data_IF_522769326184
#
_entry.id   IF_522769326184
#
_cell.length_a   1.000
_cell.length_b   1.000
_cell.length_c   1.000
_cell.angle_alpha   90.00
_cell.angle_beta   90.00
_cell.angle_gamma   90.00
#
_symmetry.space_group_name_H-M   'P 1'
#
loop_
_entity.id
_entity.type
_entity.pdbx_description
1 polymer ?
#
# COMPACT_ATOMS: atom_id res chain seq x y z
N UNK A 1 37.00 -41.55 55.45
CA UNK A 1 36.91 -39.53 55.52
C UNK A 1 36.02 -39.00 56.16
N UNK A 2 35.33 -39.61 56.56
CA UNK A 2 34.12 -38.50 57.11
C UNK A 2 34.95 -38.00 59.09
N UNK A 3 35.77 -39.09 59.65
CA UNK A 3 36.10 -38.62 60.92
C UNK A 3 37.50 -37.47 61.24
N UNK A 4 37.77 -37.38 60.27
CA UNK A 4 39.38 -36.48 60.09
C UNK A 4 38.59 -35.10 60.38
N UNK A 5 37.58 -34.72 59.81
CA UNK A 5 36.96 -33.59 60.02
C UNK A 5 36.11 -33.48 61.49
N UNK A 6 35.75 -34.42 62.32
CA UNK A 6 35.24 -34.14 63.24
C UNK A 6 36.35 -33.59 64.09
N UNK A 7 37.33 -34.29 64.21
CA UNK A 7 38.63 -34.20 65.32
C UNK A 7 39.32 -32.54 64.94
N UNK A 8 39.39 -31.91 63.95
CA UNK A 8 39.94 -31.16 63.23
C UNK A 8 38.53 -29.91 63.90
N UNK A 9 37.54 -30.02 63.78
CA UNK A 9 36.40 -28.65 64.28
C UNK A 9 36.71 -28.91 65.95
N UNK A 10 37.12 -30.26 66.69
CA UNK A 10 36.85 -30.59 68.40
C UNK A 10 38.40 -29.78 68.41
N UNK A 11 39.25 -30.21 67.65
CA UNK A 11 41.15 -29.41 68.17
C UNK A 11 40.84 -27.95 68.28
N UNK A 12 40.09 -27.36 67.41
CA UNK A 12 39.99 -26.18 66.93
C UNK A 12 39.24 -25.76 68.27
N UNK A 13 38.15 -26.24 68.98
CA UNK A 13 37.32 -25.74 69.90
C UNK A 13 38.43 -25.72 71.01
N UNK A 14 38.76 -26.96 71.35
CA UNK A 14 39.90 -27.16 72.53
C UNK A 14 40.80 -25.99 72.31
N UNK A 15 41.65 -25.51 70.93
CA UNK A 15 42.37 -24.83 71.67
C UNK A 15 41.97 -22.97 71.87
N UNK A 16 40.91 -22.75 70.89
CA UNK A 16 40.20 -21.83 71.56
C UNK A 16 39.28 -21.73 73.39
N UNK A 17 39.20 -22.59 73.71
CA UNK A 17 39.12 -22.90 75.10
C UNK A 17 40.13 -22.37 75.86
N UNK A 18 41.01 -23.24 75.44
CA UNK A 18 42.30 -22.74 76.07
C UNK A 18 42.84 -21.14 76.10
N UNK A 19 42.46 -20.99 74.67
CA UNK A 19 43.21 -19.36 74.60
C UNK A 19 42.21 -18.39 75.43
N UNK A 20 41.05 -18.58 75.19
CA UNK A 20 39.93 -18.45 76.33
C UNK A 20 40.08 -18.33 77.73
N UNK A 21 41.11 -18.87 78.32
CA UNK A 21 40.92 -19.36 79.83
C UNK A 21 42.70 -19.13 80.02
N UNK A 22 43.73 -18.25 79.22
CA UNK A 22 44.82 -17.99 79.53
C UNK A 22 44.52 -16.54 78.54
N UNK A 23 43.15 -15.52 78.35
CA UNK A 23 42.62 -14.62 78.17
C UNK A 23 42.45 -14.02 79.72
N UNK A 24 41.45 -14.76 80.17
CA UNK A 24 41.23 -14.39 81.59
C UNK A 24 41.72 -14.71 82.97
N UNK A 25 42.74 -15.14 82.39
CA UNK A 25 44.03 -15.04 83.99
C UNK A 25 44.47 -13.58 83.85
N UNK A 26 44.45 -12.87 82.74
CA UNK A 26 44.65 -11.75 82.64
C UNK A 26 44.15 -10.43 82.00
N UNK A 27 43.01 -9.89 83.10
CA UNK A 27 41.97 -8.71 82.35
C UNK A 27 42.05 -8.10 81.66
N UNK A 28 43.87 -7.14 81.40
CA UNK A 28 44.65 -6.30 80.80
C UNK A 28 44.39 -6.96 79.08
N UNK A 29 44.97 -8.20 78.91
CA UNK A 29 44.79 -8.69 77.64
C UNK A 29 43.50 -9.33 77.18
N UNK A 30 42.68 -9.54 77.92
CA UNK A 30 41.22 -10.07 77.75
C UNK A 30 40.25 -8.65 76.66
N UNK A 31 40.51 -7.26 77.58
CA UNK A 31 40.24 -6.33 77.27
C UNK A 31 40.81 -6.00 75.66
N UNK A 32 42.15 -5.82 75.92
CA UNK A 32 42.32 -5.54 74.47
C UNK A 32 42.33 -6.30 73.48
N UNK A 33 41.92 -7.58 73.49
CA UNK A 33 41.64 -8.64 72.91
C UNK A 33 40.19 -8.30 72.13
N UNK A 34 39.05 -8.26 73.42
CA UNK A 34 37.67 -7.43 73.11
C UNK A 34 37.91 -6.14 72.37
N UNK A 35 38.50 -5.21 72.65
CA UNK A 35 38.41 -3.86 71.53
C UNK A 35 39.01 -4.48 70.23
N UNK A 36 40.18 -5.35 70.14
CA UNK A 36 40.72 -5.51 68.95
C UNK A 36 39.66 -6.40 67.88
N UNK A 37 38.76 -7.10 68.60
CA UNK A 37 37.90 -7.79 67.50
C UNK A 37 36.52 -6.90 67.36
N UNK A 38 36.30 -6.37 68.41
CA UNK A 38 35.20 -4.91 68.00
C UNK A 38 35.63 -4.32 66.98
N UNK A 39 36.46 -3.54 67.30
CA UNK A 39 37.44 -2.87 65.73
C UNK A 39 37.22 -3.59 64.26
N UNK A 40 37.78 -5.01 64.49
CA UNK A 40 37.37 -5.69 63.29
C UNK A 40 36.64 -5.70 62.41
N UNK A 41 35.06 -6.51 63.71
CA UNK A 41 33.68 -6.65 63.64
C UNK A 41 33.13 -5.19 62.77
N UNK A 42 33.86 -4.19 63.11
CA UNK A 42 33.06 -3.05 63.13
C UNK A 42 33.58 -2.45 61.97
N UNK A 43 35.38 -2.54 61.25
CA UNK A 43 35.60 -2.56 60.28
C UNK A 43 34.77 -3.21 59.23
N UNK A 44 34.85 -4.50 59.29
CA UNK A 44 33.87 -5.50 58.41
C UNK A 44 32.14 -5.36 58.11
N UNK A 45 31.92 -5.04 59.03
CA UNK A 45 30.32 -4.32 59.02
C UNK A 45 30.19 -2.95 58.29
N UNK A 46 31.16 -2.21 58.35
CA UNK A 46 31.21 -1.05 57.25
C UNK A 46 31.68 -0.97 56.19
N UNK A 47 32.90 -1.99 55.67
CA UNK A 47 33.26 -2.21 54.79
C UNK A 47 32.56 -3.49 53.84
N UNK A 48 31.25 -3.88 54.51
CA UNK A 48 30.31 -4.80 54.09
C UNK A 48 29.37 -4.04 53.44
N UNK A 49 28.56 -2.88 54.68
CA UNK A 49 28.03 -1.94 54.10
C UNK A 49 28.31 -1.32 52.90
N UNK A 50 29.21 -0.49 53.07
CA UNK A 50 30.10 0.33 51.82
C UNK A 50 30.09 -0.51 50.10
N UNK A 51 30.35 -1.85 50.47
CA UNK A 51 30.54 -2.93 49.15
C UNK A 51 28.81 -3.17 48.93
N UNK A 52 27.90 -3.45 49.81
CA UNK A 52 26.80 -3.24 49.52
C UNK A 52 26.13 -2.35 48.34
N UNK A 53 26.17 -0.66 49.16
CA UNK A 53 25.84 0.39 48.82
C UNK A 53 26.35 0.51 47.44
N UNK A 54 27.81 0.60 47.12
CA UNK A 54 28.00 0.36 45.90
C UNK A 54 27.80 -0.04 44.81
N UNK A 55 27.38 -1.73 45.09
CA UNK A 55 26.83 -2.64 44.69
C UNK A 55 25.34 -2.44 44.15
N UNK A 56 24.48 -1.88 45.02
CA UNK A 56 23.62 -1.15 44.49
C UNK A 56 23.13 0.15 43.99
N UNK A 57 24.43 0.62 44.00
CA UNK A 57 24.40 2.34 43.06
C UNK A 57 24.73 1.67 41.67
N UNK A 58 25.81 1.02 41.62
CA UNK A 58 26.50 0.09 40.19
C UNK A 58 25.11 -0.40 39.61
N UNK A 59 24.49 -1.48 40.07
CA UNK A 59 23.27 -1.97 39.44
C UNK A 59 21.86 -1.41 38.90
N UNK A 60 21.86 -0.30 39.94
CA UNK A 60 20.78 0.89 39.56
C UNK A 60 21.46 1.28 38.31
N UNK A 61 22.70 1.81 38.30
CA UNK A 61 22.92 2.74 37.20
C UNK A 61 22.71 1.70 35.73
N UNK A 62 23.30 0.51 36.02
CA UNK A 62 23.12 -0.39 34.86
C UNK A 62 21.61 -1.00 34.32
N UNK A 63 20.49 -0.97 35.22
CA UNK A 63 19.37 -0.67 34.91
C UNK A 63 18.66 0.40 34.59
N UNK A 64 19.02 1.68 34.80
CA UNK A 64 18.83 2.75 34.12
C UNK A 64 19.45 2.83 32.32
N UNK A 65 20.67 2.49 32.24
CA UNK A 65 21.48 1.99 30.83
C UNK A 65 20.48 1.16 30.26
N UNK A 66 20.04 0.57 30.75
CA UNK A 66 19.47 -1.00 29.69
C UNK A 66 17.86 -0.43 30.01
N UNK A 67 16.80 0.46 30.74
CA UNK A 67 15.96 0.86 30.25
C UNK A 67 15.81 1.86 29.24
N UNK A 68 17.22 2.94 29.10
CA UNK A 68 17.19 3.51 28.21
C UNK A 68 17.51 3.36 26.95
N UNK A 69 17.97 2.10 26.91
CA UNK A 69 18.06 1.36 25.24
C UNK A 69 17.28 0.77 25.36
N UNK A 70 16.49 0.05 26.13
CA UNK A 70 14.68 -0.76 25.99
C UNK A 70 14.06 0.56 24.78
N UNK A 71 13.82 1.81 25.96
CA UNK A 71 13.21 2.73 25.25
C UNK A 71 14.35 3.28 23.51
N UNK A 72 15.22 3.19 23.54
CA UNK A 72 15.47 3.71 22.37
C UNK A 72 15.23 2.62 21.50
N UNK A 73 15.14 1.51 21.44
CA UNK A 73 15.10 0.45 20.84
C UNK A 73 13.58 0.38 20.60
N UNK A 74 12.44 0.41 21.03
CA UNK A 74 11.08 1.03 20.76
C UNK A 74 10.89 2.18 19.97
N UNK A 75 11.41 3.24 20.54
CA UNK A 75 10.90 4.01 19.59
C UNK A 75 11.58 3.77 18.33
N UNK A 76 12.89 3.33 17.80
CA UNK A 76 13.48 2.91 16.79
C UNK A 76 12.28 2.13 15.70
N UNK A 77 11.57 0.78 16.49
CA UNK A 77 10.28 0.34 15.61
C UNK A 77 9.30 0.93 15.22
N UNK A 78 8.79 1.65 17.09
CA UNK A 78 7.45 2.66 15.97
C UNK A 78 7.91 3.48 14.85
N UNK A 79 9.18 4.63 14.85
CA UNK A 79 9.72 5.25 13.61
C UNK A 79 9.41 4.04 12.25
N UNK A 80 10.27 3.05 12.16
CA UNK A 80 10.21 1.91 11.37
C UNK A 80 8.67 1.74 10.60
N UNK A 81 7.98 2.08 11.86
CA UNK A 81 6.46 1.06 11.57
C UNK A 81 5.92 2.57 10.60
N UNK A 82 5.81 3.38 11.43
CA UNK A 82 5.59 4.79 10.29
C UNK A 82 5.92 5.21 9.21
N UNK A 83 7.30 4.44 9.26
CA UNK A 83 8.10 5.05 7.60
C UNK A 83 7.29 3.96 6.92
N UNK A 84 7.26 2.61 7.42
CA UNK A 84 6.70 1.58 6.75
C UNK A 84 5.01 2.27 6.15
N UNK A 85 4.17 2.44 6.62
CA UNK A 85 2.78 2.61 6.46
C UNK A 85 2.94 3.99 5.59
N UNK A 86 4.04 5.00 5.76
CA UNK A 86 4.04 5.88 4.60
C UNK A 86 4.66 5.41 3.48
N UNK A 87 5.19 4.49 3.03
CA UNK A 87 5.97 4.09 2.14
C UNK A 87 4.36 3.27 1.24
N UNK A 88 3.83 2.57 2.14
CA UNK A 88 2.46 1.79 1.48
C UNK A 88 1.56 2.68 1.17
N UNK A 89 0.91 3.99 1.63
CA UNK A 89 0.70 5.16 1.00
C UNK A 89 0.70 5.57 0.04
N UNK A 90 2.44 5.65 0.18
CA UNK A 90 2.86 6.81 -1.15
C UNK A 90 2.92 5.38 -2.42
N UNK A 91 3.23 4.04 -2.22
CA UNK A 91 3.02 3.00 -3.03
C UNK A 91 1.44 2.81 -3.91
N UNK A 92 0.34 2.83 -3.07
CA UNK A 92 -0.77 2.57 -3.07
C UNK A 92 -1.39 4.17 -4.10
N UNK A 93 -0.90 5.40 -3.77
CA UNK A 93 -1.27 6.64 -4.70
C UNK A 93 -0.30 6.44 -5.64
N UNK A 94 0.71 5.86 -6.31
CA UNK A 94 1.33 6.04 -7.20
C UNK A 94 0.72 4.86 -8.38
N UNK A 95 0.29 3.55 -7.79
CA UNK A 95 -0.09 2.44 -8.07
C UNK A 95 -2.10 3.15 -8.78
N UNK A 96 -2.59 4.09 -8.07
CA UNK A 96 -4.05 4.97 -8.39
C UNK A 96 -3.95 5.60 -9.51
N UNK A 97 -2.82 6.22 -9.31
CA UNK A 97 -2.18 7.39 -10.00
C UNK A 97 -2.05 6.73 -11.66
N UNK A 98 -1.30 5.72 -11.58
CA UNK A 98 -1.00 4.77 -12.94
C UNK A 98 -1.99 4.36 -13.61
N UNK A 99 -3.04 3.79 -12.75
CA UNK A 99 -4.34 3.36 -12.70
C UNK A 99 -5.27 4.04 -13.87
N UNK A 100 -5.50 5.64 -13.27
CA UNK A 100 -5.96 6.67 -13.64
C UNK A 100 -5.46 7.28 -14.75
N UNK A 101 -4.04 6.98 -14.70
CA UNK A 101 -3.24 7.49 -16.47
C UNK A 101 -3.33 6.45 -17.36
N UNK A 102 -4.01 5.33 -16.95
CA UNK A 102 -4.10 4.09 -18.34
C UNK A 102 -5.80 4.34 -18.56
N UNK A 103 -6.41 4.54 -17.82
CA UNK A 103 -8.05 5.11 -18.01
C UNK A 103 -7.90 6.33 -19.42
N UNK A 104 -7.69 7.34 -18.46
CA UNK A 104 -7.48 8.38 -19.16
C UNK A 104 -6.34 8.58 -20.73
N UNK A 105 -5.49 7.66 -20.96
CA UNK A 105 -4.75 7.05 -22.00
C UNK A 105 -5.79 6.48 -22.80
N UNK A 106 -6.58 5.68 -22.55
CA UNK A 106 -7.75 4.62 -23.23
C UNK A 106 -8.59 5.66 -23.77
N UNK A 107 -9.22 6.45 -22.90
CA UNK A 107 -10.34 7.31 -23.20
C UNK A 107 -9.67 8.33 -24.35
N UNK A 108 -8.97 8.89 -24.07
CA UNK A 108 -8.37 9.93 -25.22
C UNK A 108 -8.23 9.00 -26.49
N UNK A 109 -7.51 8.05 -26.96
CA UNK A 109 -7.66 7.59 -28.12
C UNK A 109 -9.07 6.91 -28.33
N UNK A 110 -10.23 6.55 -27.54
CA UNK A 110 -11.01 6.62 -27.62
C UNK A 110 -11.72 7.75 -28.63
N UNK A 111 -11.66 8.67 -27.75
CA UNK A 111 -12.20 10.19 -28.72
C UNK A 111 -11.14 10.59 -29.93
N UNK A 112 -10.29 10.28 -29.76
CA UNK A 112 -9.65 10.60 -30.89
C UNK A 112 -10.28 9.92 -32.25
N UNK A 113 -10.12 8.47 -31.90
CA UNK A 113 -10.70 8.08 -33.16
C UNK A 113 -12.20 8.09 -33.54
N UNK A 114 -13.10 8.20 -32.06
CA UNK A 114 -14.41 8.71 -32.96
C UNK A 114 -14.31 10.13 -33.22
N UNK A 115 -13.84 11.03 -32.96
CA UNK A 115 -13.10 12.67 -33.97
C UNK A 115 -12.90 11.91 -35.28
N UNK A 116 -11.98 11.12 -35.41
CA UNK A 116 -11.12 11.12 -37.03
C UNK A 116 -12.35 10.33 -38.16
N UNK A 117 -12.98 9.32 -37.22
CA UNK A 117 -13.97 8.62 -38.01
C UNK A 117 -15.19 10.00 -38.72
N UNK A 118 -15.75 10.42 -37.40
CA UNK A 118 -16.68 11.12 -37.59
C UNK A 118 -16.48 12.14 -38.63
N UNK A 119 -15.25 12.76 -38.82
CA UNK A 119 -14.62 13.79 -39.50
C UNK A 119 -14.56 12.96 -41.34
N UNK A 120 -14.30 11.84 -41.13
CA UNK A 120 -14.07 10.87 -42.46
C UNK A 120 -15.51 10.86 -42.90
N UNK A 121 -16.76 10.55 -42.02
CA UNK A 121 -18.29 10.26 -42.45
C UNK A 121 -18.21 11.45 -43.38
N UNK A 122 -18.27 12.68 -42.44
CA UNK A 122 -18.73 14.17 -43.10
C UNK A 122 -18.28 14.71 -44.28
N UNK A 123 -17.16 14.14 -44.91
CA UNK A 123 -16.49 14.21 -45.65
C UNK A 123 -16.54 13.48 -46.63
N UNK A 124 -16.99 12.49 -46.53
CA UNK A 124 -17.95 11.52 -47.61
C UNK A 124 -19.15 11.99 -48.11
N UNK A 125 -19.72 12.37 -46.67
CA UNK A 125 -21.11 12.65 -47.48
C UNK A 125 -21.46 14.06 -48.44
N UNK A 126 -20.35 14.62 -47.91
CA UNK A 126 -19.98 16.20 -48.06
C UNK A 126 -19.56 16.05 -50.02
N UNK A 127 -18.36 15.04 -50.04
CA UNK A 127 -18.12 14.45 -51.36
C UNK A 127 -19.29 13.83 -52.33
N UNK A 128 -20.47 13.06 -51.69
CA UNK A 128 -21.48 12.65 -52.41
C UNK A 128 -22.44 14.08 -52.95
N UNK A 129 -22.88 14.73 -51.98
CA UNK A 129 -23.32 15.53 -52.67
C UNK A 129 -22.58 16.50 -53.61
N UNK A 130 -21.34 16.86 -53.46
CA UNK A 130 -21.00 17.57 -54.78
C UNK A 130 -20.87 16.95 -56.01
N UNK A 131 -20.45 15.52 -56.10
CA UNK A 131 -20.96 15.00 -57.08
C UNK A 131 -22.08 14.56 -57.57
N UNK A 132 -23.01 14.68 -56.75
CA UNK A 132 -24.52 14.53 -57.55
C UNK A 132 -25.10 16.24 -58.44
N UNK A 133 -24.54 17.38 -57.13
CA UNK A 133 -25.05 18.31 -57.89
C UNK A 133 -24.15 18.42 -59.39
N UNK A 134 -22.77 18.14 -59.28
CA UNK A 134 -22.07 18.21 -60.68
C UNK A 134 -22.27 17.11 -61.69
N UNK A 135 -22.72 16.41 -61.45
CA UNK A 135 -23.88 15.18 -61.92
C UNK A 135 -24.79 15.67 -62.80
N UNK A 136 -26.00 16.43 -61.93
CA UNK A 136 -27.10 17.39 -62.29
C UNK A 136 -26.60 18.30 -63.24
N UNK A 137 -25.40 19.17 -63.14
CA UNK A 137 -25.07 20.74 -63.91
C UNK A 137 -24.64 19.78 -65.01
N UNK A 138 -23.84 19.31 -65.36
CA UNK A 138 -23.31 18.39 -66.67
C UNK A 138 -24.76 17.86 -67.37
N UNK A 139 -25.33 17.36 -66.62
CA UNK A 139 -26.82 16.61 -67.40
C UNK A 139 -27.46 17.86 -68.02
N UNK A 140 -27.59 18.65 -67.25
CA UNK A 140 -28.33 19.86 -67.47
C UNK A 140 -27.77 20.64 -68.99
N UNK A 141 -26.37 21.03 -68.81
CA UNK A 141 -25.50 20.79 -69.99
C UNK A 141 -25.42 20.48 -71.32
N UNK A 142 -25.39 18.81 -71.00
CA UNK A 142 -25.93 18.12 -72.34
C UNK A 142 -27.07 17.81 -72.67
N UNK A 143 -27.68 18.79 -72.11
CA UNK A 143 -29.24 18.65 -72.55
C UNK A 143 -29.20 19.89 -72.83
N UNK A 144 -28.35 21.49 -72.90
CA UNK A 144 -28.98 22.20 -73.23
C UNK A 144 -28.28 22.18 -74.82
N UNK A 145 -27.12 21.56 -74.95
CA UNK A 145 -26.20 21.50 -75.97
C UNK A 145 -26.68 20.46 -76.89
N UNK A 146 -27.85 19.97 -76.45
CA UNK A 146 -28.77 18.65 -77.29
C UNK A 146 -28.47 17.77 -77.86
N UNK A 147 -27.54 17.23 -76.74
CA UNK A 147 -26.46 15.79 -77.11
C UNK A 147 -27.14 14.59 -76.08
N UNK A 148 -28.42 15.14 -75.29
CA UNK A 148 -29.40 14.35 -74.51
C UNK A 148 -30.48 14.15 -74.86
N UNK A 149 -31.66 13.94 -75.21
CA UNK A 149 -33.09 14.03 -75.25
C UNK A 149 -33.45 14.07 -73.80
N UNK A 150 -34.19 15.31 -74.33
CA UNK A 150 -34.91 15.79 -72.14
C UNK A 150 -35.68 15.03 -71.67
N UNK A 151 -36.28 13.59 -71.84
CA UNK A 151 -36.68 12.43 -71.24
C UNK A 151 -35.31 11.80 -70.52
N UNK A 152 -34.44 11.38 -71.48
CA UNK A 152 -33.40 11.08 -71.01
C UNK A 152 -32.22 11.66 -69.80
N UNK A 153 -32.51 12.94 -70.10
CA UNK A 153 -32.11 14.41 -68.83
C UNK A 153 -32.57 13.70 -67.55
N UNK A 154 -34.26 13.41 -67.59
CA UNK A 154 -35.54 13.59 -66.70
C UNK A 154 -34.49 12.46 -65.53
N UNK A 155 -34.91 11.35 -66.76
CA UNK A 155 -34.42 9.85 -66.05
C UNK A 155 -33.11 10.01 -65.05
N UNK A 156 -32.12 10.54 -65.59
CA UNK A 156 -30.87 10.86 -65.28
C UNK A 156 -30.92 11.18 -63.95
N UNK A 157 -31.06 12.41 -63.88
CA UNK A 157 -31.60 13.50 -62.87
C UNK A 157 -32.40 12.85 -61.63
N UNK A 158 -33.36 12.32 -62.18
CA UNK A 158 -34.39 11.48 -61.19
C UNK A 158 -33.35 10.10 -60.32
N UNK A 159 -32.57 9.34 -60.80
CA UNK A 159 -32.17 8.26 -61.13
C UNK A 159 -30.81 8.88 -59.92
N UNK A 160 -29.97 9.96 -60.09
CA UNK A 160 -28.95 10.10 -59.04
C UNK A 160 -29.53 10.73 -57.70
N UNK A 161 -30.35 11.77 -58.09
CA UNK A 161 -31.22 12.29 -56.69
C UNK A 161 -32.01 11.19 -55.77
N UNK A 162 -32.46 10.03 -56.55
CA UNK A 162 -32.92 8.78 -55.91
C UNK A 162 -31.42 8.16 -54.96
N UNK A 163 -30.34 8.74 -55.82
CA UNK A 163 -28.88 7.68 -55.07
C UNK A 163 -28.57 8.72 -53.77
N UNK A 164 -28.69 9.74 -54.11
CA UNK A 164 -28.46 10.71 -53.24
C UNK A 164 -29.02 10.68 -51.71
N UNK A 165 -30.36 10.92 -51.88
CA UNK A 165 -31.15 10.82 -50.94
C UNK A 165 -30.85 9.33 -50.63
N UNK A 166 -31.04 8.28 -50.75
CA UNK A 166 -31.25 6.78 -49.96
C UNK A 166 -29.78 6.89 -49.53
N UNK A 167 -28.74 7.23 -49.54
CA UNK A 167 -27.27 7.08 -48.73
C UNK A 167 -27.56 8.16 -47.86
N UNK A 168 -28.11 9.29 -48.16
CA UNK A 168 -28.32 10.39 -47.37
C UNK A 168 -29.23 10.04 -45.90
N UNK A 169 -30.32 9.03 -46.54
CA UNK A 169 -31.26 8.31 -45.20
C UNK A 169 -30.72 7.28 -44.80
N UNK A 170 -30.06 6.30 -45.03
CA UNK A 170 -29.33 5.63 -44.52
C UNK A 170 -28.31 6.09 -43.82
N UNK A 171 -27.32 6.67 -43.97
CA UNK A 171 -26.72 7.20 -42.72
C UNK A 171 -27.37 7.98 -41.93
N UNK A 172 -28.36 8.79 -41.97
CA UNK A 172 -29.27 9.14 -40.78
C UNK A 172 -30.25 7.81 -40.09
N UNK A 173 -30.60 6.97 -40.62
CA UNK A 173 -31.21 5.93 -39.79
C UNK A 173 -30.14 4.83 -39.06
N UNK A 174 -28.90 4.84 -39.92
CA UNK A 174 -27.89 4.20 -39.16
C UNK A 174 -27.00 4.72 -38.04
N UNK A 175 -27.02 5.76 -38.61
CA UNK A 175 -26.59 6.65 -37.08
C UNK A 175 -27.34 6.66 -36.22
N UNK A 176 -28.72 6.93 -36.25
CA UNK A 176 -29.49 7.34 -35.25
C UNK A 176 -30.21 5.62 -34.24
N UNK A 177 -29.84 4.63 -35.19
CA UNK A 177 -30.61 3.30 -34.51
C UNK A 177 -29.23 2.12 -33.98
N UNK A 178 -28.03 2.09 -34.98
CA UNK A 178 -27.44 0.97 -35.28
C UNK A 178 -26.05 1.45 -34.45
N UNK A 179 -25.60 2.46 -34.59
CA UNK A 179 -24.64 3.04 -34.05
C UNK A 179 -24.00 3.41 -32.58
N UNK A 180 -23.02 3.17 -32.16
CA UNK A 180 -23.39 3.44 -30.51
C UNK A 180 -22.73 4.71 -30.38
N UNK A 181 -23.68 5.83 -29.52
CA UNK A 181 -23.09 7.22 -29.59
C UNK A 181 -21.52 7.21 -28.64
N UNK A 182 -20.91 6.27 -28.27
CA UNK A 182 -19.86 6.40 -27.51
C UNK A 182 -18.61 5.45 -28.25
N UNK A 183 -18.70 4.34 -29.14
CA UNK A 183 -17.91 3.61 -29.41
C UNK A 183 -18.08 3.74 -31.09
N UNK A 184 -17.27 4.01 -31.84
CA UNK A 184 -17.26 4.34 -33.05
C UNK A 184 -17.11 2.77 -34.07
N UNK A 185 -16.37 1.89 -33.28
CA UNK A 185 -16.37 0.97 -34.19
C UNK A 185 -17.17 -0.20 -33.89
N UNK A 186 -18.31 0.42 -32.92
CA UNK A 186 -19.01 -1.00 -32.36
C UNK A 186 -20.25 -0.67 -32.90
N UNK A 187 -21.06 -1.63 -33.50
CA UNK A 187 -22.44 -1.98 -33.63
C UNK A 187 -23.04 -1.58 -31.81
N UNK A 188 -24.48 -1.47 -31.71
CA UNK A 188 -25.13 -1.36 -30.56
C UNK A 188 -25.31 -3.10 -30.23
N UNK A 189 -24.50 -3.79 -30.04
CA UNK A 189 -25.05 -5.37 -29.82
C UNK A 189 -26.08 -4.69 -27.92
N UNK A 190 -27.02 -5.38 -28.16
CA UNK A 190 -28.12 -5.01 -27.00
C UNK A 190 -27.98 -5.20 -25.74
N UNK A 191 -26.59 -5.88 -25.44
CA UNK A 191 -26.28 -6.57 -24.39
C UNK A 191 -25.07 -5.32 -23.48
N UNK A 192 -24.73 -4.96 -24.64
CA UNK A 192 -23.21 -3.73 -23.74
C UNK A 192 -23.57 -2.19 -23.17
N UNK A 193 -24.92 -2.33 -23.40
CA UNK A 193 -25.29 -0.71 -22.43
C UNK A 193 -25.54 -1.05 -21.58
N UNK A 194 -26.48 -2.48 -21.13
CA UNK A 194 -26.84 -3.03 -19.47
C UNK A 194 -26.26 -3.83 -19.09
N UNK A 195 -24.79 -3.14 -18.09
CA UNK A 195 -24.20 -3.69 -17.47
C UNK A 195 -24.61 -3.01 -16.35
N UNK A 196 -25.83 -3.76 -15.48
CA UNK A 196 -25.94 -3.74 -14.04
C UNK A 196 -24.95 -3.46 -13.55
N UNK A 197 -24.78 -2.31 -12.52
CA UNK A 197 -23.77 -1.87 -11.74
C UNK A 197 -23.02 -3.35 -11.12
N UNK A 198 -21.70 -3.72 -11.67
CA UNK A 198 -21.25 -4.94 -11.06
C UNK A 198 -20.19 -4.35 -9.60
N UNK A 199 -21.62 -4.22 -8.31
CA UNK A 199 -21.28 -3.96 -7.47
C UNK A 199 -20.88 -5.56 -6.95
N UNK A 200 -20.07 -6.09 -6.26
CA UNK A 200 -19.49 -7.06 -5.95
C UNK A 200 -18.48 -7.39 -6.68
N UNK A 201 -17.47 -7.03 -6.94
CA UNK A 201 -16.14 -7.47 -7.32
C UNK A 201 -15.96 -8.74 -5.68
N UNK A 202 -16.73 -9.99 -5.74
CA UNK A 202 -16.30 -10.92 -4.77
C UNK A 202 -14.68 -10.86 -4.93
N UNK A 203 -13.82 -10.20 -4.45
CA UNK A 203 -12.67 -10.48 -3.95
C UNK A 203 -12.85 -11.13 -2.57
N UNK A 204 -13.00 -12.48 -2.10
CA UNK A 204 -12.81 -13.38 -1.41
C UNK A 204 -11.72 -13.46 -0.44
N UNK A 205 -12.43 -12.67 0.70
CA UNK A 205 -11.26 -13.38 2.02
C UNK A 205 -12.55 -13.67 3.40
N UNK A 206 -12.12 -14.77 3.86
CA UNK A 206 -12.83 -15.13 5.47
C UNK A 206 -13.92 -15.14 5.64
N UNK A 207 -14.14 -16.70 5.43
CA UNK A 207 -15.02 -17.40 6.46
C UNK A 207 -14.98 -16.94 7.93
N UNK A 208 -16.50 -16.29 8.13
CA UNK A 208 -16.42 -15.81 10.02
C UNK A 208 -17.47 -17.06 9.94
N UNK A 209 -16.62 -18.37 10.76
CA UNK A 209 -17.69 -19.77 11.24
C UNK A 209 -18.02 -18.88 12.87
N UNK A 210 -19.24 -18.97 12.97
CA UNK A 210 -20.06 -18.17 14.10
C UNK A 210 -20.60 -19.40 14.94
N UNK A 211 -19.39 -19.82 15.82
CA UNK A 211 -19.63 -20.62 17.25
C UNK A 211 -20.15 -19.94 18.37
N UNK A 212 -21.19 -20.07 18.58
CA UNK A 212 -21.97 -20.19 20.13
C UNK A 212 -21.68 -19.02 20.83
N UNK A 213 -23.07 -18.62 20.96
CA UNK A 213 -23.62 -18.94 22.51
C UNK A 213 -25.11 -19.56 22.09
#
# INVERSE_FOLDING_TARGET
MALINKDIVDLQDIEKVQFLQSLQASPDKYSAYVNDKKGRILSEVVDTKRAAFVKASGDMARLMDMDQNSMAALNRTHDLTVTQDHIITQQAEYQNAAKKNLDMTRRQVEINNWYFENKRETLFVLQLLLLVMLTIIVTLGAQTAGWISTDAANYLMVFVVVIGLGTWLYRYWYTGNVRDARYWNKRRFGEDGNKKSVGELCIGYAEQTSGTM
#
